data_IF_355565250711
#
_entry.id   IF_355565250711
#
_cell.length_a   1.000
_cell.length_b   1.000
_cell.length_c   1.000
_cell.angle_alpha   90.00
_cell.angle_beta   90.00
_cell.angle_gamma   90.00
#
_symmetry.space_group_name_H-M   'P 1'
#
loop_
_entity.id
_entity.type
_entity.pdbx_description
1 polymer ?
#
# COMPACT_ATOMS: atom_id res chain seq x y z
N UNK A 1 -65.60 -6.39 -9.63
CA UNK A 1 -64.14 -6.69 -9.11
C UNK A 1 -62.92 -5.77 -10.08
N UNK A 2 -62.13 -5.13 -9.51
CA UNK A 2 -61.31 -4.54 -9.90
C UNK A 2 -61.22 -2.85 -10.28
N UNK A 3 -61.22 -2.45 -8.90
CA UNK A 3 -60.90 -1.41 -8.73
C UNK A 3 -60.09 -0.88 -7.42
N UNK A 4 -59.54 -1.53 -6.63
CA UNK A 4 -58.54 -1.58 -5.31
C UNK A 4 -57.14 -2.43 -5.54
N UNK A 5 -56.78 -2.50 -6.31
CA UNK A 5 -55.16 -2.95 -6.36
C UNK A 5 -53.79 -2.42 -7.22
N UNK A 6 -53.98 -0.87 -7.09
CA UNK A 6 -53.04 -0.16 -7.64
C UNK A 6 -52.38 0.75 -6.61
N UNK A 7 -52.57 0.92 -6.07
CA UNK A 7 -51.70 1.72 -4.73
C UNK A 7 -51.35 0.99 -3.71
N UNK A 8 -50.41 -0.21 -3.66
CA UNK A 8 -49.78 -1.05 -2.55
C UNK A 8 -48.67 -1.59 -2.78
N UNK A 9 -47.98 -1.79 -4.58
CA UNK A 9 -47.03 -2.16 -4.74
C UNK A 9 -46.12 -1.12 -5.29
N UNK A 10 -45.60 0.02 -5.28
CA UNK A 10 -44.76 1.08 -5.60
C UNK A 10 -44.30 1.69 -5.14
N UNK A 11 -44.08 0.81 -3.26
CA UNK A 11 -43.18 1.66 -2.19
C UNK A 11 -42.25 0.51 -1.83
N UNK A 12 -42.18 -0.10 -2.97
CA UNK A 12 -41.06 -1.56 -2.55
C UNK A 12 -39.87 -1.42 -3.71
N UNK A 13 -38.87 -0.28 -3.82
CA UNK A 13 -38.38 0.10 -4.95
C UNK A 13 -37.28 1.46 -5.81
N UNK A 14 -37.56 1.75 -4.20
CA UNK A 14 -36.23 3.21 -4.18
C UNK A 14 -35.82 2.59 -2.39
N UNK A 15 -34.76 1.74 -2.33
CA UNK A 15 -33.57 1.39 -1.79
C UNK A 15 -32.62 2.64 -2.14
N UNK A 16 -33.43 3.82 -2.58
CA UNK A 16 -31.76 4.84 -2.69
C UNK A 16 -30.66 4.29 -1.79
N UNK A 17 -29.96 3.21 -2.17
CA UNK A 17 -28.56 3.29 -1.43
C UNK A 17 -28.04 4.56 -0.82
N UNK A 18 -28.83 5.10 0.25
CA UNK A 18 -28.08 6.08 1.44
C UNK A 18 -26.97 6.01 1.46
N UNK A 19 -25.95 6.01 0.54
CA UNK A 19 -24.49 6.34 1.24
C UNK A 19 -24.46 7.12 2.56
N UNK A 20 -24.84 6.40 3.69
CA UNK A 20 -24.76 6.98 4.82
C UNK A 20 -23.71 8.41 5.10
N UNK A 21 -23.67 9.30 4.94
CA UNK A 21 -22.84 10.60 5.29
C UNK A 21 -22.30 10.04 6.62
N UNK A 22 -22.30 9.24 7.13
CA UNK A 22 -21.56 8.79 8.38
C UNK A 22 -20.41 8.06 7.83
N UNK A 23 -19.36 8.20 8.61
CA UNK A 23 -18.12 7.50 8.78
C UNK A 23 -18.17 5.89 8.97
N UNK A 24 -17.81 4.51 8.35
CA UNK A 24 -18.10 3.38 9.00
C UNK A 24 -17.17 3.03 10.16
N UNK A 25 -18.07 2.30 11.05
CA UNK A 25 -17.39 1.65 12.23
C UNK A 25 -16.18 1.05 11.96
N UNK A 26 -15.33 0.90 12.73
CA UNK A 26 -14.35 -0.16 12.88
C UNK A 26 -14.95 -1.72 12.86
N UNK A 27 -15.90 -2.34 13.27
CA UNK A 27 -16.64 -3.47 13.35
C UNK A 27 -17.78 -3.58 11.66
N UNK A 28 -17.70 -2.69 10.71
CA UNK A 28 -18.54 -2.41 9.62
C UNK A 28 -17.16 -2.65 8.17
N UNK A 29 -15.74 -1.52 9.08
CA UNK A 29 -14.72 -1.98 8.23
C UNK A 29 -13.98 -3.10 7.99
N UNK A 30 -14.12 -4.01 9.29
CA UNK A 30 -13.62 -5.15 9.60
C UNK A 30 -14.45 -6.30 8.41
N UNK A 31 -15.30 -5.91 8.48
CA UNK A 31 -16.56 -6.94 7.59
C UNK A 31 -16.18 -6.96 6.56
N UNK A 32 -16.27 -5.22 5.93
CA UNK A 32 -15.85 -5.08 4.45
C UNK A 32 -14.51 -5.79 4.33
N UNK A 33 -13.35 -5.68 4.77
CA UNK A 33 -11.68 -6.20 4.98
C UNK A 33 -11.77 -7.75 4.76
N UNK A 34 -12.74 -8.51 5.73
CA UNK A 34 -12.80 -10.27 5.17
C UNK A 34 -13.77 -10.01 4.33
N UNK A 35 -14.64 -9.78 3.79
CA UNK A 35 -15.28 -9.59 2.79
C UNK A 35 -14.50 -9.92 1.44
N UNK A 36 -13.72 -9.34 1.54
CA UNK A 36 -12.73 -9.25 0.14
C UNK A 36 -10.92 -9.80 0.54
N UNK A 37 -11.38 -10.70 1.45
CA UNK A 37 -10.30 -11.33 1.95
C UNK A 37 -8.88 -10.28 1.84
N UNK A 38 -9.08 -9.13 2.34
CA UNK A 38 -8.09 -8.57 2.79
C UNK A 38 -7.47 -8.97 4.31
N UNK A 39 -8.57 -9.20 5.25
CA UNK A 39 -7.95 -10.29 6.19
C UNK A 39 -8.54 -11.01 6.08
N UNK A 40 -7.46 -12.74 6.54
CA UNK A 40 -6.84 -12.00 7.40
C UNK A 40 -5.16 -12.84 6.18
N UNK A 41 -5.56 -12.45 4.95
CA UNK A 41 -4.19 -12.67 3.94
C UNK A 41 -3.11 -11.56 3.92
N UNK A 42 -3.56 -10.16 3.92
CA UNK A 42 -3.26 -9.36 3.67
C UNK A 42 -2.57 -8.32 5.01
N UNK A 43 -3.69 -8.33 6.35
CA UNK A 43 -3.31 -8.06 7.39
C UNK A 43 -3.81 -8.54 8.35
N UNK A 44 -3.57 -8.46 9.92
CA UNK A 44 -4.67 -9.59 10.55
C UNK A 44 -5.17 -8.91 11.03
N UNK A 45 -6.60 -9.65 11.79
CA UNK A 45 -7.66 -9.09 12.41
C UNK A 45 -7.32 -8.05 13.43
N UNK A 46 -8.16 -7.45 13.64
CA UNK A 46 -7.75 -6.09 14.63
C UNK A 46 -9.26 -5.33 14.91
N UNK A 47 -9.35 -5.13 15.98
CA UNK A 47 -10.87 -4.03 16.19
C UNK A 47 -10.81 -2.93 16.00
N UNK A 48 -9.59 -2.80 16.05
CA UNK A 48 -9.51 -0.91 15.74
C UNK A 48 -9.16 -0.75 14.53
N UNK A 49 -10.01 -1.18 13.61
CA UNK A 49 -9.38 -0.92 12.39
C UNK A 49 -10.17 0.48 12.38
N UNK A 50 -10.13 1.88 11.95
CA UNK A 50 -11.10 2.89 11.65
C UNK A 50 -10.70 3.23 9.73
N UNK A 51 -11.82 4.27 9.45
CA UNK A 51 -12.01 3.88 8.27
C UNK A 51 -11.30 5.35 7.80
N UNK A 52 -10.30 4.96 6.41
CA UNK A 52 -9.17 6.12 6.31
C UNK A 52 -10.27 6.57 5.21
N UNK A 53 -10.10 7.97 5.12
CA UNK A 53 -11.05 8.55 3.64
C UNK A 53 -10.05 8.82 2.68
N UNK A 54 -9.92 8.19 1.42
CA UNK A 54 -9.61 8.42 0.31
C UNK A 54 -10.32 9.04 -0.60
N UNK A 55 -9.71 10.48 -1.48
CA UNK A 55 -10.42 11.03 -2.03
C UNK A 55 -9.48 10.94 -3.65
N UNK A 56 -10.02 10.89 -4.84
CA UNK A 56 -9.38 11.25 -5.92
C UNK A 56 -10.07 12.20 -6.50
N UNK A 57 -9.51 12.99 -7.33
CA UNK A 57 -9.79 14.19 -8.53
C UNK A 57 -10.83 15.25 -7.82
N UNK A 58 -10.98 14.87 -6.48
CA UNK A 58 -11.88 16.11 -5.69
C UNK A 58 -13.58 15.76 -5.56
N UNK A 59 -13.65 14.09 -5.96
CA UNK A 59 -15.11 13.73 -6.36
C UNK A 59 -14.72 12.35 -6.40
N UNK A 60 -14.35 11.80 -6.15
CA UNK A 60 -14.39 10.00 -6.18
C UNK A 60 -13.65 9.18 -5.31
N UNK A 61 -14.10 8.84 -3.77
CA UNK A 61 -14.42 8.50 -2.73
C UNK A 61 -14.27 7.05 -2.42
N UNK A 62 -13.34 6.96 -2.05
CA UNK A 62 -12.89 5.00 -2.08
C UNK A 62 -14.14 5.04 -1.21
N UNK A 63 -15.05 3.66 -0.90
CA UNK A 63 -16.34 3.12 -0.20
C UNK A 63 -16.13 1.27 0.10
N UNK A 64 -14.46 0.80 0.30
CA UNK A 64 -14.56 -0.55 -0.06
C UNK A 64 -15.18 -1.24 -1.19
N UNK A 65 -16.40 -0.56 -1.86
CA UNK A 65 -16.43 -1.11 -3.59
C UNK A 65 -15.82 -0.49 -4.36
N UNK A 66 -15.58 0.89 -4.37
CA UNK A 66 -15.69 1.45 -5.49
C UNK A 66 -14.55 1.18 -6.60
N UNK A 67 -15.25 0.88 -7.85
CA UNK A 67 -14.14 0.74 -8.89
C UNK A 67 -13.86 1.85 -9.51
N UNK A 68 -12.56 1.74 -9.84
CA UNK A 68 -12.04 3.02 -10.60
C UNK A 68 -11.28 2.25 -11.77
N UNK A 69 -11.37 3.59 -12.63
CA UNK A 69 -10.48 3.27 -13.72
C UNK A 69 -9.53 4.17 -13.86
N UNK A 70 -8.12 3.58 -14.79
CA UNK A 70 -6.60 3.91 -15.10
C UNK A 70 -6.30 5.78 -14.37
N UNK A 71 -7.07 6.42 -15.63
CA UNK A 71 -7.16 7.93 -15.45
C UNK A 71 -7.43 8.12 -13.94
N UNK A 72 -8.40 7.76 -12.94
CA UNK A 72 -8.84 8.24 -11.72
C UNK A 72 -7.48 7.78 -10.77
N UNK A 73 -6.76 6.71 -10.75
CA UNK A 73 -4.86 6.99 -9.89
C UNK A 73 -3.70 7.50 -10.72
N UNK A 74 -4.31 7.89 -12.02
CA UNK A 74 -3.09 8.55 -12.75
C UNK A 74 -2.29 9.38 -11.86
N UNK A 75 -3.15 10.36 -10.73
CA UNK A 75 -2.56 11.41 -9.51
C UNK A 75 -2.55 10.89 -8.02
N UNK A 76 -1.45 11.34 -7.51
CA UNK A 76 -2.16 11.41 -5.78
C UNK A 76 -3.60 11.22 -5.61
N UNK A 77 -3.91 10.50 -4.80
CA UNK A 77 -5.34 10.96 -3.88
C UNK A 77 -5.33 12.69 -3.44
N UNK A 78 -6.20 13.27 -3.53
CA UNK A 78 -6.23 14.71 -3.58
C UNK A 78 -6.82 15.16 -1.90
N UNK A 79 -7.23 13.94 -1.14
CA UNK A 79 -7.86 13.67 0.52
C UNK A 79 -7.67 12.20 0.50
N UNK A 80 -6.45 13.15 1.78
CA UNK A 80 -6.46 11.32 2.48
C UNK A 80 -6.62 11.60 3.91
N UNK A 81 -7.36 11.32 5.16
CA UNK A 81 -7.92 11.61 6.45
C UNK A 81 -8.66 10.35 6.88
N UNK A 82 -7.31 10.30 8.28
CA UNK A 82 -7.83 9.35 8.80
C UNK A 82 -8.13 9.77 10.44
N UNK A 83 -8.46 8.97 11.45
CA UNK A 83 -8.46 9.71 12.79
C UNK A 83 -7.04 9.83 13.67
N UNK A 84 -6.95 10.87 14.27
CA UNK A 84 -5.47 11.67 14.64
C UNK A 84 -5.10 11.41 15.74
N UNK A 85 -4.37 11.02 17.01
CA UNK A 85 -4.37 10.54 18.17
C UNK A 85 -3.30 11.69 18.62
N UNK A 86 -3.32 12.93 19.37
CA UNK A 86 -1.93 13.51 20.26
C UNK A 86 -1.33 14.11 18.89
N UNK A 87 0.39 14.05 18.88
CA UNK A 87 1.25 14.70 17.80
C UNK A 87 1.71 13.43 17.33
N UNK A 88 1.14 12.62 17.01
CA UNK A 88 1.54 11.06 16.15
C UNK A 88 2.17 11.46 15.05
N UNK A 89 3.41 10.41 14.53
CA UNK A 89 3.29 10.16 12.98
C UNK A 89 2.91 8.61 12.59
N UNK A 90 2.74 8.98 11.68
CA UNK A 90 1.99 7.84 10.89
C UNK A 90 2.74 7.45 9.30
N UNK A 91 2.35 6.37 9.43
CA UNK A 91 3.17 5.53 7.64
C UNK A 91 1.89 5.14 6.96
N UNK A 92 2.10 6.02 5.74
CA UNK A 92 1.05 5.02 4.37
C UNK A 92 1.66 4.40 3.65
N UNK A 93 0.87 3.06 3.58
CA UNK A 93 1.11 2.30 2.86
C UNK A 93 0.33 2.22 1.67
N UNK A 94 0.28 2.44 0.18
CA UNK A 94 -0.36 1.66 -0.81
C UNK A 94 -0.06 0.99 -1.26
N UNK A 95 -0.84 -0.26 -1.61
CA UNK A 95 -0.64 -1.68 -2.31
C UNK A 95 -1.59 -2.04 -3.08
N UNK A 96 -1.04 -3.12 -4.39
CA UNK A 96 -1.91 -3.98 -4.31
C UNK A 96 -1.76 -5.64 -4.99
N UNK A 97 -2.12 -6.39 -4.30
CA UNK A 97 -1.99 -7.93 -3.78
C UNK A 97 -2.35 -8.30 -4.90
N UNK A 98 -3.07 -7.91 -5.84
CA UNK A 98 -3.27 -8.82 -7.27
C UNK A 98 -2.67 -8.54 -8.42
N UNK A 99 -1.29 -7.74 -8.70
CA UNK A 99 -0.72 -7.27 -9.63
C UNK A 99 0.52 -8.58 -9.85
N UNK A 100 0.58 -8.77 -11.18
CA UNK A 100 -0.04 -8.52 -12.21
C UNK A 100 -1.13 -8.88 -12.86
N UNK A 101 -1.57 -10.38 -11.79
CA UNK A 101 -2.71 -11.37 -12.30
C UNK A 101 -3.01 -11.71 -10.87
N UNK A 102 -4.08 -11.73 -10.94
CA UNK A 102 -5.08 -12.55 -9.28
C UNK A 102 -4.47 -14.11 -8.96
N UNK A 103 -3.90 -14.59 -10.10
CA UNK A 103 -4.21 -16.21 -10.33
C UNK A 103 -2.84 -17.00 -9.76
N UNK A 104 -1.88 -15.92 -8.78
CA UNK A 104 -0.42 -17.03 -8.68
C UNK A 104 -0.68 -16.75 -7.52
N UNK A 105 -0.23 -17.51 -6.51
CA UNK A 105 -0.07 -17.52 -4.68
C UNK A 105 1.57 -17.66 -4.98
N UNK A 106 2.10 -15.92 -4.65
CA UNK A 106 3.14 -15.67 -4.50
C UNK A 106 3.20 -14.10 -3.69
N UNK A 107 3.52 -14.50 -2.27
CA UNK A 107 3.43 -13.53 -1.35
C UNK A 107 4.16 -12.24 -1.34
N UNK A 108 3.79 -11.64 -2.28
CA UNK A 108 4.59 -10.04 -2.90
C UNK A 108 3.23 -9.06 -3.27
N UNK A 109 3.05 -8.29 -3.06
CA UNK A 109 2.42 -6.72 -2.87
C UNK A 109 3.04 -5.68 -3.82
N UNK A 110 2.02 -5.39 -5.22
CA UNK A 110 3.19 -4.34 -5.98
C UNK A 110 2.86 -3.16 -4.78
N UNK A 111 3.62 -1.94 -4.54
CA UNK A 111 3.68 -1.26 -3.52
C UNK A 111 3.41 0.33 -4.61
N UNK A 112 2.35 0.46 -4.53
CA UNK A 112 2.00 1.72 -5.40
C UNK A 112 2.94 3.31 -4.36
N UNK A 113 3.02 3.06 -3.13
CA UNK A 113 2.85 4.33 -2.36
C UNK A 113 3.62 4.69 -1.25
N UNK A 114 4.21 4.59 -0.41
CA UNK A 114 5.10 4.68 0.66
C UNK A 114 5.29 6.12 1.24
N UNK A 115 4.67 6.32 2.11
CA UNK A 115 5.36 7.98 2.79
C UNK A 115 5.03 7.50 4.52
N UNK A 116 6.67 7.85 5.05
CA UNK A 116 6.29 7.64 6.61
C UNK A 116 6.99 8.92 7.26
N UNK A 117 6.33 8.96 8.03
CA UNK A 117 6.89 10.11 9.27
C UNK A 117 5.87 11.35 9.14
N UNK A 118 4.44 10.78 8.75
CA UNK A 118 3.52 11.82 8.39
C UNK A 118 2.97 12.45 9.67
N UNK A 119 3.03 14.44 10.08
CA UNK A 119 2.64 14.59 10.77
C UNK A 119 1.05 14.61 11.18
N UNK A 120 0.02 14.04 11.80
CA UNK A 120 -1.40 14.03 11.41
C UNK A 120 -1.53 13.47 10.41
N UNK A 121 -2.66 14.01 9.59
CA UNK A 121 -2.80 13.90 7.91
C UNK A 121 -2.19 15.02 7.24
N UNK A 122 -0.65 15.26 7.25
CA UNK A 122 -0.73 16.26 6.58
C UNK A 122 0.86 15.31 5.20
N UNK A 123 0.31 14.53 4.64
CA UNK A 123 1.19 13.36 3.70
C UNK A 123 2.27 14.43 2.84
N UNK A 124 1.82 15.62 2.66
CA UNK A 124 2.98 16.48 2.05
C UNK A 124 4.40 16.53 3.08
N UNK A 125 4.29 16.64 4.32
CA UNK A 125 5.12 16.67 5.25
C UNK A 125 5.73 15.36 5.60
N UNK A 126 5.46 14.02 5.28
CA UNK A 126 6.17 12.56 5.46
C UNK A 126 7.31 13.10 4.19
N UNK A 127 7.93 11.91 4.86
CA UNK A 127 9.09 11.29 3.65
C UNK A 127 8.74 10.51 2.46
N UNK A 128 8.41 10.49 1.35
CA UNK A 128 8.57 9.79 0.58
C UNK A 128 8.99 9.07 0.12
N UNK A 129 9.26 7.65 0.64
CA UNK A 129 9.74 6.35 0.81
C UNK A 129 10.02 5.75 -0.85
N UNK A 130 8.80 5.79 -1.46
CA UNK A 130 8.34 4.93 -2.77
C UNK A 130 7.46 6.31 -3.36
N UNK A 131 8.15 6.74 -4.12
CA UNK A 131 6.98 8.09 -5.08
C UNK A 131 6.00 7.23 -5.50
N UNK A 132 4.44 7.77 -5.53
CA UNK A 132 3.32 7.84 -6.44
C UNK A 132 3.75 7.38 -7.54
N UNK A 133 3.53 5.79 -7.51
CA UNK A 133 2.96 5.26 -9.09
C UNK A 133 1.29 5.05 -9.44
N UNK A 134 1.18 5.90 -10.26
CA UNK A 134 -0.04 5.23 -10.47
C UNK A 134 -0.99 4.36 -11.42
N UNK A 135 -1.36 4.33 -12.52
CA UNK A 135 -1.75 3.08 -13.32
C UNK A 135 -0.64 3.11 -14.26
N UNK A 136 -0.36 1.40 -14.59
CA UNK A 136 0.52 1.25 -15.03
C UNK A 136 0.14 -0.32 -16.08
N UNK A 137 0.39 -0.33 -17.23
CA UNK A 137 -0.98 -1.31 -18.08
C UNK A 137 -0.21 -2.86 -18.38
N UNK A 138 0.29 -2.85 -17.26
CA UNK A 138 0.71 -4.41 -17.32
C UNK A 138 0.08 -5.57 -16.48
N UNK A 139 -1.50 -5.49 -16.21
CA UNK A 139 -2.45 -6.12 -15.76
C UNK A 139 -2.45 -7.35 -17.10
N UNK A 140 -2.72 -8.50 -16.50
CA UNK A 140 -2.63 -9.84 -17.43
C UNK A 140 -3.93 -10.59 -16.98
N UNK A 141 -5.26 -10.22 -16.43
CA UNK A 141 -6.18 -10.24 -16.29
C UNK A 141 -7.61 -9.21 -16.56
N UNK A 142 -8.32 -9.75 -16.98
CA UNK A 142 -9.77 -8.71 -16.70
C UNK A 142 -10.43 -8.56 -15.24
N UNK A 143 -10.16 -9.08 -13.71
CA UNK A 143 -10.76 -9.33 -12.86
C UNK A 143 -9.96 -8.38 -12.24
N UNK A 144 -11.08 -7.94 -11.39
CA UNK A 144 -10.91 -6.41 -10.62
C UNK A 144 -9.78 -6.55 -9.39
N UNK A 145 -8.53 -6.06 -9.69
CA UNK A 145 -7.76 -5.67 -8.52
C UNK A 145 -7.94 -4.91 -7.33
N UNK A 146 -7.15 -5.31 -6.14
CA UNK A 146 -7.77 -5.02 -4.76
C UNK A 146 -6.57 -3.68 -4.93
N UNK A 147 -7.20 -2.57 -4.58
CA UNK A 147 -6.58 -1.42 -4.31
C UNK A 147 -6.44 -0.71 -2.92
N UNK A 148 -5.31 -1.51 -2.06
CA UNK A 148 -5.15 -1.21 -0.51
C UNK A 148 -4.39 0.14 0.37
N UNK A 149 -5.45 0.81 1.02
CA UNK A 149 -4.75 1.87 1.53
C UNK A 149 -4.55 1.82 2.98
N UNK A 150 -3.29 1.57 3.94
CA UNK A 150 -3.05 0.87 5.03
C UNK A 150 -2.47 2.64 5.79
N UNK A 151 -2.70 2.81 6.83
CA UNK A 151 -2.26 3.70 7.87
C UNK A 151 -1.74 3.18 9.17
N UNK A 152 -0.23 3.38 9.24
CA UNK A 152 -0.11 2.81 10.84
C UNK A 152 0.61 4.22 11.25
N UNK A 153 0.17 4.07 12.62
CA UNK A 153 0.67 4.99 13.54
C UNK A 153 1.79 4.57 13.80
N UNK A 154 3.30 5.19 14.22
CA UNK A 154 4.26 5.25 14.84
C UNK A 154 4.61 5.59 16.54
N UNK A 155 5.52 4.62 17.12
CA UNK A 155 5.03 3.93 18.20
C UNK A 155 5.91 5.44 19.55
N UNK A 156 6.52 6.25 18.99
CA UNK A 156 7.27 7.29 19.68
C UNK A 156 7.16 8.43 19.48
N UNK A 157 5.95 9.08 18.11
CA UNK A 157 6.42 10.67 18.68
C UNK A 157 6.84 11.53 17.81
N UNK A 158 7.66 10.54 17.78
CA UNK A 158 9.22 11.26 16.86
C UNK A 158 9.92 10.53 15.37
N UNK A 159 10.10 11.26 15.00
CA UNK A 159 10.73 10.58 13.39
C UNK A 159 11.93 9.23 13.53
N UNK A 160 10.98 8.07 13.08
CA UNK A 160 11.99 7.43 12.50
C UNK A 160 12.89 6.91 11.74
N UNK A 161 14.28 6.08 11.64
CA UNK A 161 15.08 6.28 10.55
C UNK A 161 14.35 4.96 9.75
N UNK A 162 13.76 5.34 8.07
CA UNK A 162 13.75 4.13 7.97
C UNK A 162 14.80 3.45 6.53
N UNK A 163 15.00 2.15 6.66
CA UNK A 163 16.49 1.66 5.86
C UNK A 163 15.70 1.34 4.43
N UNK A 164 14.96 1.91 4.15
CA UNK A 164 14.43 1.07 3.02
C UNK A 164 14.68 2.10 1.92
N UNK A 165 15.55 1.43 0.24
CA UNK A 165 16.14 2.11 -0.81
C UNK A 165 14.86 3.19 -1.42
N UNK A 166 14.82 4.55 -1.37
CA UNK A 166 13.71 5.03 -2.21
C UNK A 166 13.89 5.18 -3.21
N UNK A 167 12.64 5.03 -4.00
CA UNK A 167 12.45 4.72 -5.43
C UNK A 167 11.49 5.47 -5.88
N UNK A 168 11.67 5.80 -7.29
CA UNK A 168 10.84 6.52 -8.25
C UNK A 168 10.40 5.35 -8.67
N UNK A 169 9.04 6.23 -9.52
CA UNK A 169 7.94 5.17 -10.46
C UNK A 169 8.67 4.00 -11.84
N UNK A 170 10.00 5.23 -12.17
CA UNK A 170 10.40 3.61 -13.09
C UNK A 170 10.98 2.61 -12.70
N UNK A 171 11.84 3.02 -11.93
CA UNK A 171 12.71 1.71 -10.66
C UNK A 171 11.68 0.75 -10.05
N UNK A 172 10.54 1.40 -9.53
CA UNK A 172 9.39 0.07 -8.73
C UNK A 172 8.78 -0.50 -10.19
N UNK A 173 8.46 -0.19 -11.44
CA UNK A 173 8.21 -1.10 -12.71
C UNK A 173 9.11 -1.81 -12.76
N UNK A 174 10.42 -0.95 -13.11
CA UNK A 174 11.47 -2.14 -13.25
C UNK A 174 11.80 -3.16 -12.77
N UNK A 175 11.69 -3.19 -11.40
CA UNK A 175 11.84 -4.08 -10.08
C UNK A 175 10.85 -4.98 -9.77
N UNK A 176 9.34 -4.42 -10.24
CA UNK A 176 8.50 -5.15 -10.59
C UNK A 176 8.12 -6.05 -9.18
N UNK A 177 7.77 -7.62 -9.17
CA UNK A 177 7.76 -8.32 -8.06
C UNK A 177 8.86 -8.69 -7.51
N UNK A 178 10.31 -8.47 -8.24
CA UNK A 178 11.42 -9.07 -7.64
C UNK A 178 11.63 -7.51 -6.18
N UNK A 179 10.28 -7.00 -5.86
CA UNK A 179 10.52 -5.64 -4.61
C UNK A 179 10.20 -7.03 -3.56
N UNK A 180 9.69 -7.79 -3.34
CA UNK A 180 9.26 -8.71 -2.53
C UNK A 180 8.73 -8.16 -1.54
N UNK A 181 8.14 -6.90 -1.71
CA UNK A 181 7.35 -6.22 -0.28
C UNK A 181 6.28 -7.13 -0.26
N UNK A 182 6.06 -7.10 1.52
CA UNK A 182 4.56 -7.17 1.71
C UNK A 182 4.64 -5.86 2.71
N UNK A 183 3.11 -5.47 3.47
CA UNK A 183 2.77 -4.89 4.21
C UNK A 183 2.73 -5.14 5.44
N UNK A 184 2.94 -6.56 5.54
CA UNK A 184 3.19 -7.40 7.45
C UNK A 184 4.86 -7.52 7.15
N UNK A 185 5.57 -7.77 6.28
CA UNK A 185 7.39 -7.52 6.69
C UNK A 185 7.64 -6.12 6.70
N UNK A 186 7.01 -4.80 6.38
CA UNK A 186 7.15 -3.73 6.68
C UNK A 186 6.73 -2.89 8.11
N UNK A 187 5.33 -3.66 8.43
CA UNK A 187 5.03 -3.60 9.89
C UNK A 187 5.81 -4.46 10.97
N UNK A 188 6.69 -5.83 10.53
CA UNK A 188 7.24 -6.31 11.33
C UNK A 188 8.70 -5.55 11.51
N UNK A 189 9.42 -5.01 10.24
CA UNK A 189 10.24 -4.48 10.61
C UNK A 189 10.70 -3.34 11.17
N UNK A 190 9.63 -2.36 11.31
CA UNK A 190 9.46 -1.58 11.87
C UNK A 190 8.65 -1.52 13.35
N UNK A 191 8.65 -1.95 13.62
CA UNK A 191 7.96 -2.48 14.82
C UNK A 191 6.64 -1.91 14.68
N UNK A 192 5.78 -1.59 13.85
CA UNK A 192 4.43 -1.23 13.87
C UNK A 192 3.37 -2.48 14.23
N UNK A 193 2.63 -1.76 15.04
CA UNK A 193 1.46 -2.64 15.63
C UNK A 193 0.03 -2.50 14.45
N UNK A 194 -0.01 -2.95 13.47
CA UNK A 194 -1.11 -3.44 12.52
C UNK A 194 -1.40 -1.82 12.09
N UNK A 195 -2.35 -1.72 10.64
CA UNK A 195 -2.68 -0.34 10.54
C UNK A 195 -4.05 0.26 11.20
N UNK A 196 -3.37 1.20 12.11
CA UNK A 196 -4.94 1.78 12.61
C UNK A 196 -5.89 2.66 11.91
N UNK A 197 -5.70 2.72 10.38
CA UNK A 197 -6.69 3.36 9.50
C UNK A 197 -6.88 2.39 7.99
N UNK A 198 -7.76 2.30 7.39
CA UNK A 198 -7.75 1.31 6.05
C UNK A 198 -8.82 2.02 5.51
N UNK A 199 -8.85 1.66 4.09
CA UNK A 199 -9.67 1.79 2.85
C UNK A 199 -9.54 0.90 1.77
N UNK A 200 -10.12 0.45 1.10
CA UNK A 200 -10.00 -0.30 0.10
C UNK A 200 -11.00 0.26 -1.44
N UNK A 201 -10.50 0.04 -2.59
CA UNK A 201 -10.88 0.11 -3.58
C UNK A 201 -10.63 -1.19 -4.63
N UNK A 202 -11.16 -0.82 -5.73
CA UNK A 202 -10.76 -1.88 -7.21
C UNK A 202 -10.62 -0.95 -8.07
N UNK A 203 -9.19 -1.33 -9.04
CA UNK A 203 -9.49 -1.44 -10.90
C UNK A 203 -10.08 -2.54 -11.37
N UNK A 204 -11.16 -1.31 -11.71
CA UNK A 204 -11.79 -2.04 -13.42
C UNK A 204 -10.85 -2.67 -14.53
N UNK A 205 -10.07 -3.89 -14.51
CA UNK A 205 -9.91 -4.36 -15.09
C UNK A 205 -10.64 -4.88 -16.68
N UNK A 206 -11.99 -5.08 -16.52
CA UNK A 206 -12.22 -5.28 -17.65
C UNK A 206 -13.00 -3.94 -18.52
N UNK A 207 -13.10 -2.95 -18.16
CA UNK A 207 -13.41 -1.79 -18.51
C UNK A 207 -12.33 -1.57 -19.41
N UNK A 208 -11.20 -1.90 -18.79
CA UNK A 208 -10.09 -1.61 -19.55
C UNK A 208 -9.67 -2.09 -20.97
N UNK A 209 -9.85 -3.44 -20.87
CA UNK A 209 -9.76 -3.97 -21.97
C UNK A 209 -10.52 -3.50 -23.38
N UNK A 210 -12.45 -3.25 -23.09
CA UNK A 210 -13.12 -2.85 -23.89
C UNK A 210 -13.09 -1.11 -24.25
N UNK A 211 -11.95 -0.43 -23.80
CA UNK A 211 -11.41 0.70 -23.67
C UNK A 211 -10.27 0.75 -25.38
N UNK A 212 -10.82 1.04 -26.13
CA UNK A 212 -10.02 1.72 -27.24
C UNK A 212 -8.47 1.99 -26.77
N UNK A 213 -8.70 3.16 -25.95
CA UNK A 213 -7.31 3.77 -25.03
C UNK A 213 -6.11 3.10 -24.61
N UNK A 214 -6.54 1.99 -23.72
CA UNK A 214 -5.85 1.27 -23.36
C UNK A 214 -5.49 0.08 -23.96
N UNK A 215 -5.46 -0.44 -24.93
CA UNK A 215 -4.87 -1.58 -25.65
C UNK A 215 -3.55 -1.59 -25.07
N UNK A 216 -3.22 -2.87 -24.35
CA UNK A 216 -2.11 -3.09 -23.38
C UNK A 216 -0.87 -3.13 -24.54
N UNK A 217 -0.44 -2.09 -23.97
CA UNK A 217 1.36 -2.35 -24.52
C UNK A 217 2.25 -3.45 -24.37
N UNK A 218 1.31 -4.40 -25.26
CA UNK A 218 1.97 -5.56 -25.59
C UNK A 218 3.22 -5.02 -26.97
N UNK A 219 4.35 -4.37 -25.95
CA UNK A 219 5.77 -4.23 -26.83
C UNK A 219 6.21 -5.73 -26.77
N UNK A 220 6.01 -6.17 -28.19
CA UNK A 220 6.39 -7.90 -27.99
C UNK A 220 8.23 -7.71 -27.87
N UNK A 221 8.83 -7.19 -26.96
CA UNK A 221 10.22 -6.94 -27.17
C UNK A 221 10.65 -6.19 -26.39
N UNK A 222 10.02 -6.38 -25.08
CA UNK A 222 10.69 -5.70 -23.88
C UNK A 222 10.35 -6.07 -22.88
N UNK A 223 11.23 -6.83 -21.93
CA UNK A 223 10.78 -7.52 -20.87
C UNK A 223 10.91 -9.09 -20.57
N UNK A 224 12.03 -9.74 -21.02
CA UNK A 224 11.92 -11.30 -20.18
C UNK A 224 12.47 -10.74 -19.04
N UNK A 225 11.68 -10.49 -17.88
CA UNK A 225 12.66 -10.05 -16.36
C UNK A 225 13.23 -11.09 -16.05
N UNK A 226 13.56 -12.68 -16.86
CA UNK A 226 14.50 -13.49 -16.16
C UNK A 226 15.68 -13.28 -15.71
N UNK A 227 16.77 -12.27 -16.10
CA UNK A 227 17.58 -12.64 -16.07
C UNK A 227 18.26 -11.01 -15.68
N UNK A 228 17.65 -10.26 -14.60
CA UNK A 228 18.20 -9.41 -13.89
C UNK A 228 18.71 -9.90 -12.44
N UNK A 229 20.00 -9.59 -11.91
CA UNK A 229 20.41 -10.57 -10.94
C UNK A 229 19.60 -10.20 -9.67
N UNK A 230 19.18 -10.96 -8.80
CA UNK A 230 17.98 -11.34 -8.08
C UNK A 230 18.13 -10.25 -6.70
N UNK A 231 17.15 -10.16 -5.82
CA UNK A 231 16.83 -8.90 -5.46
C UNK A 231 17.83 -9.07 -3.92
N UNK A 232 17.61 -7.49 -4.10
CA UNK A 232 17.91 -6.58 -2.63
C UNK A 232 16.25 -6.27 -1.94
N UNK A 233 15.91 -7.22 -0.65
CA UNK A 233 14.83 -7.27 -0.52
C UNK A 233 14.71 -5.59 0.35
N UNK A 234 13.34 -4.95 -0.05
CA UNK A 234 13.62 -3.36 0.63
C UNK A 234 13.32 -3.01 2.05
N UNK A 235 12.96 -4.24 2.62
CA UNK A 235 13.05 -3.95 3.94
C UNK A 235 13.96 -4.64 4.75
N UNK A 236 14.82 -4.89 4.19
CA UNK A 236 16.49 -5.33 5.14
C UNK A 236 16.59 -4.49 6.15
N UNK A 237 16.35 -4.99 7.64
CA UNK A 237 16.88 -4.40 8.73
C UNK A 237 18.71 -4.30 8.16
N UNK A 238 19.12 -3.24 8.04
CA UNK A 238 20.41 -2.78 8.13
C UNK A 238 21.37 -4.26 9.26
N UNK A 239 22.15 -4.91 9.26
CA UNK A 239 22.83 -5.64 10.54
C UNK A 239 23.00 -4.75 11.32
N UNK A 240 22.94 -4.68 12.49
CA UNK A 240 23.36 -3.89 13.54
C UNK A 240 24.75 -3.33 13.59
N UNK A 241 25.32 -2.24 13.15
CA UNK A 241 26.40 -1.83 13.23
C UNK A 241 27.30 -1.69 14.51
N UNK A 242 27.88 -3.20 14.40
CA UNK A 242 28.85 -3.77 15.80
C UNK A 242 30.10 -2.10 14.86
N UNK A 243 29.70 -1.28 16.42
CA UNK A 243 30.87 -0.58 16.57
C UNK A 243 32.10 -1.30 16.73
N UNK A 244 33.07 -0.85 15.64
CA UNK A 244 34.68 -1.61 15.81
C UNK A 244 34.92 -0.98 16.79
N UNK A 245 35.39 -1.63 18.00
CA UNK A 245 36.13 -1.16 18.85
C UNK A 245 37.05 -0.96 18.56
N UNK A 246 38.14 0.11 18.64
CA UNK A 246 39.33 0.28 17.96
C UNK A 246 40.50 -1.11 18.80
N UNK A 247 40.98 -1.64 18.10
CA UNK A 247 42.42 -2.70 17.80
C UNK A 247 43.29 -1.43 18.62
N UNK A 248 43.74 -1.93 20.48
CA UNK A 248 44.86 -1.15 21.10
C UNK A 248 46.02 -1.70 19.90
N UNK A 249 46.74 -0.20 19.87
CA UNK A 249 48.01 -0.20 19.33
C UNK A 249 49.08 -0.95 19.69
N UNK A 250 49.27 -2.22 18.80
CA UNK A 250 50.56 -2.87 18.93
C UNK A 250 51.35 -2.13 19.31
N UNK A 251 52.23 -1.76 20.14
CA UNK A 251 53.64 -1.25 20.31
C UNK A 251 54.67 -1.75 20.15
N UNK A 252 55.46 -1.60 19.20
CA UNK A 252 56.74 -1.54 18.25
C UNK A 252 57.59 -1.78 19.66
N UNK A 253 57.95 -3.14 20.12
CA UNK A 253 58.58 -2.97 21.01
C UNK A 253 60.36 -3.45 19.90
N UNK A 254 61.10 -2.45 20.27
CA UNK A 254 62.14 -2.27 19.78
C UNK A 254 63.75 -3.73 20.23
N UNK A 255 63.40 -4.24 20.09
CA UNK A 255 64.93 -5.07 20.07
C UNK A 255 65.87 -4.56 19.57
N UNK A 256 66.95 -4.40 20.91
CA UNK A 256 67.96 -3.78 20.45
C UNK A 256 69.34 -4.93 20.53
N UNK A 257 69.23 -5.76 19.32
CA UNK A 257 70.24 -6.75 19.41
C UNK A 257 71.86 -5.89 19.36
N UNK A 258 72.95 -6.07 20.32
CA UNK A 258 74.15 -6.40 20.19
C UNK A 258 74.97 -6.93 20.90
N UNK A 259 75.50 -8.01 20.01
CA UNK A 259 76.70 -8.85 20.53
C UNK A 259 76.67 -10.04 20.76
N UNK A 260 77.28 -11.27 20.41
CA UNK A 260 78.28 -11.74 20.24
C UNK A 260 79.31 -12.24 19.01
#
# INVERSE_FOLDING_TARGET
MGKLLAALLCFIGLAVCRHSNRPMTGAEVNTMLKHYDVVPNIIDESENFDQLVVMFNYTIYLDYGTKLIPQQIENKPTSLQWPVFGKELYSLVFIEPDHPTKAQEKHHEFVHWLVVNIPGTQINKGDEIIEYIGYRSFYEDKKPHRLIFLVYQQPHGEPMEFNITRLIPEQVVERGHHLNFTARKFAADYDLTGPTAVNLGFIDCERMWHGRKYKVFKNDSVNDFTDLPFPEDLTTKAPPTTKRTPKPDAKKEKKHGRRH
#
